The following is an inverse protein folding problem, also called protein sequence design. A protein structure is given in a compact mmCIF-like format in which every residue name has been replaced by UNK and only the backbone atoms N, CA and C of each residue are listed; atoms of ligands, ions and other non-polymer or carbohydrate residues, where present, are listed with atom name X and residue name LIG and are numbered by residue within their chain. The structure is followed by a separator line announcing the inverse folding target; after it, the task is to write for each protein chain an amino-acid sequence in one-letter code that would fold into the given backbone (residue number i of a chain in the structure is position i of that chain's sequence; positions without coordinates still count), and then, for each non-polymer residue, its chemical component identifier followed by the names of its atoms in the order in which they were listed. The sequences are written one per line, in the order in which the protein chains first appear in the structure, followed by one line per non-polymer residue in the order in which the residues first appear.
data_IF_277255812949
#
_entry.id   IF_277255812949
#
_cell.length_a   1.000
_cell.length_b   1.000
_cell.length_c   1.000
_cell.angle_alpha   90.00
_cell.angle_beta   90.00
_cell.angle_gamma   90.00
#
_symmetry.space_group_name_H-M   'P 1'
#
loop_
_entity.id
_entity.type
_entity.pdbx_description
1 polymer ?
#
# COMPACT_ATOMS: atom_id res chain seq x y z
N UNK A 1 14.42 16.50 -0.62
CA UNK A 1 15.87 16.24 -1.04
C UNK A 1 16.46 16.14 -2.36
N UNK A 2 15.22 16.38 -3.69
CA UNK A 2 16.07 16.82 -4.87
C UNK A 2 16.27 17.99 -5.18
N UNK A 3 15.82 18.90 -4.21
CA UNK A 3 15.81 20.25 -4.30
C UNK A 3 17.12 21.04 -4.25
N UNK A 4 17.99 19.96 -3.20
CA UNK A 4 18.87 20.67 -3.04
C UNK A 4 20.26 20.68 -3.87
N UNK A 5 20.41 20.12 -4.98
CA UNK A 5 21.04 19.81 -6.36
C UNK A 5 21.17 20.66 -8.00
N UNK A 6 20.40 21.35 -8.21
CA UNK A 6 20.30 21.75 -8.98
C UNK A 6 19.48 20.56 -10.44
N UNK A 7 19.68 19.77 -10.23
CA UNK A 7 19.59 18.01 -11.13
C UNK A 7 17.79 18.64 -11.58
N UNK A 8 17.82 17.93 -13.07
CA UNK A 8 16.44 18.59 -13.47
C UNK A 8 15.70 17.21 -12.62
N UNK A 9 14.35 17.65 -12.15
CA UNK A 9 13.10 16.69 -11.80
C UNK A 9 12.72 15.61 -12.63
N UNK A 10 13.71 14.13 -12.09
CA UNK A 10 13.43 12.87 -13.12
C UNK A 10 11.69 12.94 -13.83
N UNK A 11 11.21 12.84 -14.93
CA UNK A 11 10.45 12.64 -15.54
C UNK A 11 9.35 12.12 -15.10
N UNK A 12 9.78 10.69 -13.94
CA UNK A 12 8.80 9.69 -13.20
C UNK A 12 8.50 10.78 -12.10
N UNK A 13 8.89 11.65 -11.52
CA UNK A 13 8.18 12.50 -10.30
C UNK A 13 7.60 13.71 -11.13
N UNK A 14 7.40 14.17 -12.37
CA UNK A 14 6.83 15.06 -12.84
C UNK A 14 5.29 14.82 -13.45
N UNK A 15 5.60 13.63 -13.75
CA UNK A 15 4.09 13.33 -14.21
C UNK A 15 3.53 12.32 -13.12
N UNK A 16 4.07 12.47 -11.40
CA UNK A 16 3.05 11.85 -10.36
C UNK A 16 1.69 12.22 -10.34
N UNK A 17 0.63 11.54 -10.24
CA UNK A 17 -0.60 11.89 -10.06
C UNK A 17 -1.36 12.06 -8.61
N UNK A 18 -1.20 13.53 -8.55
CA UNK A 18 -1.38 13.92 -7.35
C UNK A 18 -3.08 13.68 -6.81
N UNK A 19 -2.85 12.75 -5.08
CA UNK A 19 -4.07 12.58 -4.40
C UNK A 19 -4.40 13.76 -3.97
N UNK A 20 -5.85 13.85 -3.77
CA UNK A 20 -6.30 14.70 -3.36
C UNK A 20 -6.49 13.99 -1.56
N UNK A 21 -6.32 15.01 -0.19
CA UNK A 21 -6.37 14.49 0.70
C UNK A 21 -7.15 13.32 1.19
N UNK A 22 -8.36 13.01 0.67
CA UNK A 22 -9.23 12.06 0.94
C UNK A 22 -8.28 10.66 0.29
N UNK A 23 -7.34 10.92 -0.57
CA UNK A 23 -6.29 9.36 -1.82
C UNK A 23 -5.76 9.41 -0.45
N UNK A 24 -5.01 10.53 -0.24
CA UNK A 24 -4.34 10.37 0.58
C UNK A 24 -3.93 9.58 1.76
N UNK A 25 -5.19 9.89 2.50
CA UNK A 25 -5.56 8.82 3.81
C UNK A 25 -5.66 7.33 3.87
N UNK A 26 -6.52 7.07 2.26
CA UNK A 26 -6.24 5.80 2.01
C UNK A 26 -4.44 4.98 1.44
N UNK A 27 -4.26 6.00 1.07
CA UNK A 27 -2.54 5.46 0.79
C UNK A 27 -1.73 5.13 2.31
N UNK A 28 -2.04 6.62 2.93
CA UNK A 28 -1.26 6.19 4.40
C UNK A 28 -1.33 5.10 5.49
N UNK A 29 -3.23 4.87 5.01
CA UNK A 29 -3.80 3.48 6.18
C UNK A 29 -2.68 2.75 5.14
N UNK A 30 -3.16 2.38 3.78
CA UNK A 30 -2.20 1.03 3.36
C UNK A 30 -0.95 0.83 3.49
N UNK A 31 -0.04 2.00 3.78
CA UNK A 31 1.23 1.85 4.00
C UNK A 31 1.67 1.10 5.36
N UNK A 32 0.93 2.12 6.78
CA UNK A 32 0.86 1.43 7.37
C UNK A 32 0.32 -0.30 7.85
N UNK A 33 -0.70 -0.47 7.29
CA UNK A 33 -0.98 -1.55 7.42
C UNK A 33 -0.27 -2.74 6.50
N UNK A 34 0.34 -2.20 5.50
CA UNK A 34 1.04 -2.92 5.15
C UNK A 34 2.36 -3.78 6.13
N UNK A 35 2.83 -2.89 6.88
CA UNK A 35 3.72 -3.58 7.79
C UNK A 35 3.74 -4.30 8.80
N UNK A 36 2.37 -4.76 8.92
CA UNK A 36 1.45 -5.93 9.80
C UNK A 36 1.95 -6.73 9.30
N UNK A 37 2.18 -7.43 8.21
CA UNK A 37 2.35 -8.62 7.72
C UNK A 37 3.71 -9.27 8.33
N UNK A 38 3.28 -10.66 7.84
CA UNK A 38 5.06 -11.62 8.27
C UNK A 38 4.99 -11.54 6.72
N UNK A 39 6.33 -11.39 6.12
CA UNK A 39 6.81 -11.86 4.72
C UNK A 39 7.65 -12.75 4.28
N UNK A 40 6.97 -13.78 5.58
CA UNK A 40 8.05 -15.02 5.53
C UNK A 40 8.65 -16.40 5.01
N UNK A 41 7.06 -16.58 3.80
CA UNK A 41 7.09 -17.58 3.34
C UNK A 41 5.99 -17.48 1.97
N UNK A 42 5.24 -16.07 1.85
CA UNK A 42 4.30 -16.63 1.22
C UNK A 42 3.79 -14.58 1.25
N UNK A 43 3.45 -13.96 0.07
CA UNK A 43 2.29 -12.91 0.29
C UNK A 43 1.15 -13.34 0.77
N UNK A 44 1.10 -12.85 1.74
CA UNK A 44 -0.09 -13.36 2.81
C UNK A 44 -1.29 -11.64 2.79
N UNK A 45 -2.44 -11.69 2.65
CA UNK A 45 -3.71 -10.19 2.41
C UNK A 45 -3.36 -9.74 3.73
N UNK A 46 -3.37 -8.09 3.60
CA UNK A 46 -3.65 -7.85 5.03
C UNK A 46 -4.76 -8.21 5.68
N UNK A 47 -4.38 -8.57 7.21
CA UNK A 47 -5.41 -9.30 8.11
C UNK A 47 -6.64 -8.11 8.09
N UNK A 48 -7.55 -8.50 8.34
CA UNK A 48 -8.70 -7.81 8.40
C UNK A 48 -8.98 -7.18 9.39
N UNK A 49 -8.81 -8.07 10.65
CA UNK A 49 -8.85 -7.64 11.88
C UNK A 49 -7.81 -6.40 12.20
N UNK A 50 -6.76 -6.59 11.47
CA UNK A 50 -5.92 -4.81 11.66
C UNK A 50 -6.74 -4.00 10.85
N UNK A 51 -6.92 -4.00 9.77
CA UNK A 51 -7.99 -3.07 8.97
C UNK A 51 -9.06 -2.26 9.89
N UNK A 52 -9.84 -2.92 10.91
CA UNK A 52 -11.24 -2.98 11.81
C UNK A 52 -10.42 -2.33 12.87
N UNK A 53 -9.33 -2.58 13.21
CA UNK A 53 -8.47 -1.95 14.59
C UNK A 53 -8.13 -0.20 14.05
N UNK A 54 -7.36 -0.18 12.36
CA UNK A 54 -6.78 0.99 12.51
C UNK A 54 -8.24 1.70 12.09
N UNK A 55 -9.71 1.34 11.40
CA UNK A 55 -10.31 2.41 11.50
C UNK A 55 -11.25 2.76 12.79
N UNK A 56 -10.80 1.84 13.60
CA UNK A 56 -11.85 2.15 15.59
C UNK A 56 -10.30 3.10 16.01
N UNK A 57 -9.34 3.10 15.75
CA UNK A 57 -8.17 4.13 16.43
C UNK A 57 -8.44 5.21 14.97
N UNK A 58 -8.59 5.53 14.03
CA UNK A 58 -8.93 7.04 13.70
C UNK A 58 -10.65 7.37 13.67
N UNK A 59 -11.60 6.50 14.50
CA UNK A 59 -12.90 6.62 14.97
C UNK A 59 -13.79 7.00 13.83
N UNK A 60 -13.46 5.98 12.19
CA UNK A 60 -14.63 5.83 11.11
C UNK A 60 -15.65 4.78 12.40
N UNK A 61 -16.71 5.41 11.21
CA UNK A 61 -18.20 4.35 11.54
C UNK A 61 -18.56 3.82 10.60
N UNK A 62 -19.04 3.27 10.73
CA UNK A 62 -19.74 2.54 9.45
C UNK A 62 -19.80 2.27 7.71
N UNK A 63 -20.58 3.49 7.30
CA UNK A 63 -19.98 3.85 5.64
C UNK A 63 -18.22 4.07 5.74
N UNK A 64 -17.92 4.77 6.40
CA UNK A 64 -16.64 4.92 6.00
C UNK A 64 -15.46 3.76 6.38
N UNK A 65 -15.99 2.91 7.42
CA UNK A 65 -14.87 1.76 8.33
C UNK A 65 -15.12 0.84 6.61
N UNK A 66 -16.64 0.77 6.17
CA UNK A 66 -16.36 -0.08 4.71
C UNK A 66 -16.11 0.32 3.86
N UNK A 67 -15.93 1.67 3.34
CA UNK A 67 -14.87 2.27 2.55
C UNK A 67 -13.40 1.77 2.63
N UNK A 68 -13.28 2.19 3.94
CA UNK A 68 -11.75 1.76 4.04
C UNK A 68 -11.51 0.30 3.94
N UNK A 69 -12.32 -0.49 4.12
CA UNK A 69 -12.01 -2.23 3.84
C UNK A 69 -11.76 -2.60 2.30
N UNK A 70 -13.05 -1.47 1.90
CA UNK A 70 -13.35 -1.94 0.30
C UNK A 70 -11.52 -1.26 -0.33
N UNK A 71 -11.21 -0.57 0.01
CA UNK A 71 -10.18 0.63 -0.59
C UNK A 71 -8.84 -0.06 -0.40
N UNK A 72 -8.39 -0.44 0.86
CA UNK A 72 -7.28 -1.20 1.34
C UNK A 72 -7.08 -2.74 0.72
N UNK A 73 -8.41 -3.39 0.53
CA UNK A 73 -8.74 -4.64 -0.46
C UNK A 73 -8.49 -4.46 -2.09
N UNK A 74 -8.54 -3.81 -2.46
CA UNK A 74 -8.31 -3.31 -3.74
C UNK A 74 -6.57 -2.76 -4.11
N UNK A 75 -6.16 -2.37 -3.12
CA UNK A 75 -4.66 -2.15 -3.30
C UNK A 75 -4.14 -3.13 -2.90
N UNK A 76 -4.50 -3.66 -2.10
CA UNK A 76 -3.87 -5.28 -1.68
C UNK A 76 -3.87 -6.16 -2.56
N UNK A 77 -5.11 -6.10 -3.32
CA UNK A 77 -5.06 -6.98 -4.46
C UNK A 77 -3.86 -7.40 -5.33
N UNK A 78 -3.73 -5.63 -5.94
CA UNK A 78 -2.99 -5.16 -6.76
C UNK A 78 -1.43 -5.61 -6.35
N UNK A 79 -0.96 -4.95 -5.17
CA UNK A 79 0.16 -5.00 -4.38
C UNK A 79 0.58 -7.00 -4.15
N UNK A 80 -0.50 -7.44 -4.23
CA UNK A 80 -0.26 -9.26 -3.64
C UNK A 80 0.39 -9.78 -5.24
N UNK A 81 -0.45 -9.46 -6.31
CA UNK A 81 -0.12 -9.93 -7.98
C UNK A 81 1.81 -9.63 -7.93
N UNK A 82 1.89 -7.99 -7.44
CA UNK A 82 3.48 -7.83 -7.79
C UNK A 82 3.87 -8.48 -6.66
N UNK A 83 4.37 -8.51 -5.70
CA UNK A 83 4.98 -9.48 -4.96
C UNK A 83 4.97 -10.74 -5.33
N UNK A 84 4.24 -11.53 -5.61
CA UNK A 84 4.40 -12.73 -5.65
C UNK A 84 5.23 -13.52 -7.04
N UNK A 85 4.47 -11.95 -8.67
CA UNK A 85 5.52 -12.15 -9.57
C UNK A 85 7.08 -11.94 -9.04
N UNK A 86 7.35 -10.80 -7.79
CA UNK A 86 9.01 -11.10 -7.70
C UNK A 86 9.32 -11.73 -6.82
N UNK A 87 8.61 -12.63 -6.04
CA UNK A 87 9.14 -13.73 -5.39
C UNK A 87 9.30 -14.94 -6.28
N UNK A 88 8.58 -15.41 -7.17
CA UNK A 88 8.53 -16.57 -8.40
C UNK A 88 9.84 -15.94 -8.85
N UNK A 89 9.96 -14.36 -9.86
CA UNK A 89 10.94 -14.77 -9.95
C UNK A 89 12.47 -14.55 -9.55
N UNK A 90 12.57 -14.44 -8.38
CA UNK A 90 14.00 -15.16 -7.33
C UNK A 90 13.99 -16.23 -7.03
N UNK A 91 13.17 -17.08 -7.21
CA UNK A 91 12.92 -18.34 -6.39
C UNK A 91 13.30 -19.11 -8.18
N UNK A 92 13.03 -18.37 -9.42
CA UNK A 92 13.92 -18.85 -10.74
C UNK A 92 15.02 -18.59 -10.86
N UNK A 93 15.50 -17.44 -10.59
CA UNK A 93 16.70 -17.31 -10.76
C UNK A 93 17.79 -18.01 -9.69
N UNK A 94 17.45 -18.51 -9.23
CA UNK A 94 18.48 -19.59 -7.91
C UNK A 94 18.20 -21.03 -8.50
N UNK A 95 17.34 -21.22 -9.09
CA UNK A 95 17.07 -22.90 -9.94
C UNK A 95 17.95 -22.81 -11.02
#
# INVERSE_FOLDING_TARGET
MAQQMGQPIPDKVKNKPQLNDDLYFYYQAFLDLDTTRTHNMSPTPISWLAIIEYARFHQLHDEDTHELVQIIRAMDRVNLKHVEKAFKDKTNAIK
#
